data_IF_582683371867
#
_entry.id   IF_582683371867
#
_cell.length_a   1.000
_cell.length_b   1.000
_cell.length_c   1.000
_cell.angle_alpha   90.00
_cell.angle_beta   90.00
_cell.angle_gamma   90.00
#
_symmetry.space_group_name_H-M   'P 1'
#
loop_
_entity.id
_entity.type
_entity.pdbx_description
1 polymer ?
#
# COMPACT_ATOMS: atom_id res chain seq x y z
N UNK A 1 11.79 -10.27 -5.69
CA UNK A 1 10.96 -9.77 -7.22
C UNK A 1 9.44 -10.12 -5.97
N UNK A 2 8.19 -9.40 -6.23
CA UNK A 2 7.05 -9.92 -5.72
C UNK A 2 6.38 -10.92 -6.07
N UNK A 3 5.67 -11.86 -5.03
CA UNK A 3 4.80 -13.09 -5.19
C UNK A 3 3.82 -12.80 -6.23
N UNK A 4 3.44 -13.84 -7.47
CA UNK A 4 3.10 -14.02 -8.47
C UNK A 4 1.60 -13.92 -8.00
N UNK A 5 1.14 -14.65 -6.87
CA UNK A 5 -0.15 -14.51 -6.13
C UNK A 5 -0.46 -13.04 -5.64
N UNK A 6 0.36 -12.31 -5.42
CA UNK A 6 -0.11 -11.24 -4.94
C UNK A 6 -0.60 -10.02 -6.27
N UNK A 7 0.53 -10.21 -7.47
CA UNK A 7 0.69 -9.64 -8.27
C UNK A 7 -0.80 -9.84 -9.33
N UNK A 8 -0.88 -10.73 -9.40
CA UNK A 8 -2.43 -11.27 -9.95
C UNK A 8 -3.30 -11.08 -9.29
N UNK A 9 -3.62 -10.58 -8.08
CA UNK A 9 -4.40 -9.91 -7.02
C UNK A 9 -4.28 -8.62 -7.04
N UNK A 10 -3.86 -7.78 -7.26
CA UNK A 10 -3.36 -6.15 -7.44
C UNK A 10 -4.15 -6.18 -8.86
N UNK A 11 -3.46 -6.81 -9.81
CA UNK A 11 -4.11 -6.69 -11.40
C UNK A 11 -5.59 -7.24 -11.38
N UNK A 12 -5.71 -7.87 -10.71
CA UNK A 12 -7.50 -8.14 -10.69
C UNK A 12 -8.23 -7.35 -9.94
N UNK A 13 -7.94 -6.85 -8.56
CA UNK A 13 -8.70 -5.93 -7.89
C UNK A 13 -8.32 -4.50 -8.46
N UNK A 14 -7.22 -4.40 -9.03
CA UNK A 14 -6.92 -2.82 -9.53
C UNK A 14 -6.76 -1.81 -8.07
N UNK A 15 -6.30 -2.48 -7.43
CA UNK A 15 -5.99 -2.05 -5.98
C UNK A 15 -4.65 -2.50 -4.95
N UNK A 16 -4.29 -1.75 -4.26
CA UNK A 16 -3.58 -2.37 -3.19
C UNK A 16 -2.06 -2.37 -3.67
N UNK A 17 -1.07 -2.19 -5.05
CA UNK A 17 -0.33 -1.80 -5.34
C UNK A 17 1.08 -1.55 -4.52
N UNK A 18 0.55 -0.47 -3.98
CA UNK A 18 1.58 0.36 -3.08
C UNK A 18 1.22 -0.41 -1.55
N UNK A 19 0.61 -1.42 -1.30
CA UNK A 19 0.97 -2.20 0.19
C UNK A 19 1.79 -3.11 -0.27
N UNK A 20 0.96 -3.92 -1.62
CA UNK A 20 2.27 -4.93 -2.01
C UNK A 20 3.58 -4.71 -1.72
N UNK A 21 4.00 -3.59 -2.92
CA UNK A 21 5.34 -2.87 -2.96
C UNK A 21 5.87 -2.53 -1.17
N UNK A 22 5.03 -2.36 -0.68
CA UNK A 22 5.71 -2.02 1.04
C UNK A 22 5.11 -3.44 1.63
N UNK A 23 4.68 -4.57 1.40
CA UNK A 23 5.11 -5.92 2.07
C UNK A 23 6.29 -6.34 1.43
N UNK A 24 6.63 -6.55 -0.07
CA UNK A 24 7.97 -6.77 -0.81
C UNK A 24 8.92 -5.70 0.20
N UNK A 25 9.42 -4.62 0.24
CA UNK A 25 10.46 -3.99 0.84
C UNK A 25 10.69 -4.21 2.17
N UNK A 26 9.80 -4.06 2.81
CA UNK A 26 9.50 -4.99 4.63
C UNK A 26 9.93 -6.32 4.43
N UNK A 27 9.80 -6.90 3.96
CA UNK A 27 10.11 -8.50 3.84
C UNK A 27 11.58 -8.70 3.34
N UNK A 28 11.92 -7.63 2.54
CA UNK A 28 13.31 -7.81 2.07
C UNK A 28 14.32 -7.20 2.92
N UNK A 29 13.87 -5.91 2.96
CA UNK A 29 15.03 -4.62 4.39
C UNK A 29 14.82 -4.98 5.54
N UNK A 30 13.96 -6.27 6.39
CA UNK A 30 14.05 -6.50 7.47
C UNK A 30 13.79 -5.33 8.59
N UNK A 31 13.39 -3.69 8.13
CA UNK A 31 13.43 -2.76 8.89
C UNK A 31 11.81 -2.17 8.45
N UNK A 32 11.55 -1.35 9.60
CA UNK A 32 10.60 -0.55 9.09
C UNK A 32 10.45 0.79 7.79
N UNK A 33 9.58 0.87 7.36
CA UNK A 33 9.36 1.79 6.11
C UNK A 33 9.45 3.18 7.03
N UNK A 34 9.65 4.00 6.21
CA UNK A 34 9.46 5.60 6.89
C UNK A 34 8.78 6.42 6.07
N UNK A 35 7.98 6.97 6.71
CA UNK A 35 6.61 8.54 6.29
C UNK A 35 7.54 9.50 5.94
N UNK A 36 7.76 9.91 4.61
CA UNK A 36 8.27 11.07 4.37
C UNK A 36 6.79 11.93 4.41
N UNK A 37 7.09 12.78 5.21
CA UNK A 37 5.57 13.56 4.80
C UNK A 37 6.00 14.99 3.90
N UNK A 38 4.82 15.47 2.98
CA UNK A 38 5.11 16.27 2.14
C UNK A 38 4.17 17.48 2.88
N UNK A 39 4.93 19.09 2.95
CA UNK A 39 4.11 20.28 3.28
C UNK A 39 2.96 20.52 2.61
N UNK A 40 2.91 19.87 1.32
CA UNK A 40 1.73 19.78 0.54
C UNK A 40 1.53 18.97 -0.28
N UNK A 41 -0.18 18.45 -0.48
CA UNK A 41 -0.46 17.15 -1.20
C UNK A 41 -0.13 18.10 -2.22
N UNK A 42 -0.11 17.01 -3.67
CA UNK A 42 -0.56 17.09 -4.97
C UNK A 42 -1.88 16.89 -5.44
N UNK A 43 -3.19 17.60 -5.26
CA UNK A 43 -4.08 17.60 -5.45
C UNK A 43 -3.91 17.64 -7.06
N UNK A 44 -4.81 17.22 -7.99
CA UNK A 44 -5.01 17.16 -9.22
C UNK A 44 -5.96 18.19 -9.69
N UNK A 45 -5.44 19.26 -10.25
CA UNK A 45 -6.31 20.11 -10.53
C UNK A 45 -7.68 20.40 -11.31
N UNK A 46 -7.68 19.60 -12.71
CA UNK A 46 -8.41 19.05 -13.47
C UNK A 46 -8.67 17.81 -13.31
N UNK A 47 -8.56 17.20 -12.64
CA UNK A 47 -8.91 15.48 -12.73
C UNK A 47 -10.40 16.09 -11.81
N UNK A 48 -11.39 15.31 -12.59
CA UNK A 48 -12.61 15.11 -11.87
C UNK A 48 -12.69 14.55 -10.18
N UNK A 49 -13.66 14.52 -9.41
CA UNK A 49 -13.49 14.22 -8.39
C UNK A 49 -14.03 12.46 -7.90
N UNK A 50 -13.51 12.07 -9.07
CA UNK A 50 -13.99 10.78 -9.19
C UNK A 50 -12.26 10.35 -9.42
N UNK A 51 -11.60 9.99 -7.96
CA UNK A 51 -10.56 8.86 -8.78
C UNK A 51 -10.63 7.18 -7.49
N UNK A 52 -9.90 6.63 -7.79
CA UNK A 52 -9.89 5.10 -7.59
C UNK A 52 -10.00 5.12 -5.61
N UNK A 53 -9.20 6.44 -5.14
CA UNK A 53 -9.17 6.69 -3.63
C UNK A 53 -10.60 7.77 -3.11
N UNK A 54 -11.34 8.14 -3.95
CA UNK A 54 -12.39 8.51 -3.32
C UNK A 54 -13.98 7.56 -3.41
N UNK A 55 -13.55 6.31 -4.28
CA UNK A 55 -14.77 5.31 -4.43
C UNK A 55 -14.70 5.20 -3.47
N UNK A 56 -16.48 4.49 -2.95
CA UNK A 56 -17.25 3.91 -1.90
C UNK A 56 -16.69 2.29 -1.68
N UNK A 57 -16.03 2.34 -0.36
CA UNK A 57 -15.75 1.42 0.16
C UNK A 57 -14.19 0.98 -0.12
N UNK A 58 -13.17 1.83 -0.84
CA UNK A 58 -11.69 1.56 -1.16
C UNK A 58 -11.04 1.38 -0.17
N UNK A 59 -10.93 1.82 1.45
CA UNK A 59 -11.07 1.97 2.49
C UNK A 59 -11.12 0.10 3.17
N UNK A 60 -12.48 -0.35 2.80
CA UNK A 60 -12.37 -1.51 3.60
C UNK A 60 -11.91 -2.17 2.68
N UNK A 61 -11.63 -2.63 0.83
CA UNK A 61 -10.97 -2.81 -0.17
C UNK A 61 -9.36 -3.17 0.09
N UNK A 62 -8.99 -1.84 0.88
CA UNK A 62 -7.78 -1.86 1.20
C UNK A 62 -7.16 -2.86 2.34
N UNK A 63 -8.44 -3.63 3.39
CA UNK A 63 -8.15 -3.94 4.56
C UNK A 63 -7.77 -5.29 4.00
N UNK A 64 -8.80 -5.81 3.02
CA UNK A 64 -8.54 -7.16 2.79
C UNK A 64 -7.00 -7.89 1.60
N UNK A 65 -6.88 -6.22 1.07
CA UNK A 65 -5.58 -6.71 0.31
C UNK A 65 -4.75 -7.16 1.80
N UNK A 66 -4.53 -6.17 2.91
CA UNK A 66 -3.53 -6.82 3.93
C UNK A 66 -4.03 -8.04 4.61
N UNK A 67 -5.15 -8.46 4.41
CA UNK A 67 -5.17 -9.82 4.70
C UNK A 67 -4.36 -10.84 4.09
N UNK A 68 -4.88 -10.80 2.73
CA UNK A 68 -4.66 -11.58 1.67
C UNK A 68 -3.17 -11.49 1.68
N UNK A 69 -2.37 -10.75 1.45
CA UNK A 69 -0.58 -10.53 1.84
C UNK A 69 -0.17 -11.16 2.68
N UNK A 70 -0.96 -10.97 3.95
CA UNK A 70 -0.57 -11.72 5.49
C UNK A 70 -0.27 -13.15 4.75
N UNK A 71 -1.37 -13.48 4.32
CA UNK A 71 -1.41 -15.47 4.20
C UNK A 71 -0.62 -15.68 3.05
N UNK A 72 -0.36 -15.09 2.04
CA UNK A 72 0.62 -15.08 0.86
C UNK A 72 2.36 -15.48 1.18
N UNK A 73 2.30 -14.48 2.61
CA UNK A 73 3.73 -14.00 2.91
C UNK A 73 4.07 -15.31 4.20
N UNK A 74 2.61 -15.96 5.05
CA UNK A 74 2.81 -16.21 6.01
C UNK A 74 3.11 -15.60 7.30
N UNK A 75 3.37 -14.55 7.37
CA UNK A 75 3.56 -13.42 8.11
C UNK A 75 3.02 -12.45 7.95
N UNK A 76 2.98 -11.03 8.53
CA UNK A 76 2.92 -10.00 8.09
C UNK A 76 4.59 -9.22 8.44
N UNK A 77 4.60 -8.79 7.00
CA UNK A 77 6.26 -8.14 6.91
C UNK A 77 6.74 -6.45 7.79
N UNK A 78 5.47 -6.39 7.42
CA UNK A 78 5.40 -4.98 7.92
C UNK A 78 5.53 -4.54 9.38
N UNK A 79 6.67 -3.70 9.73
CA UNK A 79 6.50 -3.33 11.23
C UNK A 79 6.05 -1.97 11.17
N UNK A 80 5.68 -1.99 12.45
CA UNK A 80 5.37 -0.56 12.81
C UNK A 80 6.29 0.64 13.55
N UNK A 81 6.14 1.79 12.99
CA UNK A 81 7.20 2.82 13.58
C UNK A 81 6.35 4.39 13.32
N UNK A 82 7.05 5.17 13.91
CA UNK A 82 6.58 6.58 14.43
C UNK A 82 7.62 7.50 13.54
N UNK A 83 8.50 6.75 12.96
CA UNK A 83 9.62 7.73 12.31
C UNK A 83 9.24 8.43 11.19
N UNK A 84 8.93 9.64 10.93
CA UNK A 84 8.36 10.47 9.96
C UNK A 84 9.77 11.64 9.49
N UNK A 85 9.97 11.71 8.32
CA UNK A 85 11.23 12.78 7.61
C UNK A 85 10.14 13.90 7.28
N UNK A 86 10.03 15.05 7.67
CA UNK A 86 9.79 15.89 7.18
C UNK A 86 10.55 17.05 6.31
N UNK A 87 9.83 17.33 5.44
CA UNK A 87 11.02 18.34 3.99
C UNK A 87 10.07 19.64 4.05
#
# INVERSE_FOLDING_TARGET
MMHRAIYNYVEKNFNCEDIGINFLVAHVIRKPLFKVTKKRGFPCKYCGRKSISTSEGHKFKRKYCLNFFTKVYGYTPLIFTQFTIDN
#
